data_IF_443059400500
#
_entry.id   IF_443059400500
#
_cell.length_a   1.000
_cell.length_b   1.000
_cell.length_c   1.000
_cell.angle_alpha   90.00
_cell.angle_beta   90.00
_cell.angle_gamma   90.00
#
_symmetry.space_group_name_H-M   'P 1'
#
loop_
_entity.id
_entity.type
_entity.pdbx_description
1 polymer ?
#
# COMPACT_ATOMS: atom_id res chain seq x y z
N UNK A 1 11.94 22.33 -11.54
CA UNK A 1 12.41 21.24 -11.67
C UNK A 1 14.21 21.34 -12.71
N UNK A 2 14.36 22.32 -13.96
CA UNK A 2 15.43 22.78 -14.51
C UNK A 2 15.98 23.40 -14.12
N UNK A 3 16.22 24.54 -13.26
CA UNK A 3 17.40 24.90 -12.61
C UNK A 3 18.27 24.13 -11.67
N UNK A 4 17.30 23.13 -10.90
CA UNK A 4 17.80 22.04 -9.76
C UNK A 4 18.52 21.00 -10.49
N UNK A 5 18.29 20.99 -11.47
CA UNK A 5 18.79 19.28 -12.53
C UNK A 5 20.00 19.53 -12.76
N UNK A 6 21.46 18.86 -12.22
CA UNK A 6 22.80 19.20 -12.06
C UNK A 6 23.11 18.47 -13.45
N UNK A 7 22.27 17.60 -14.04
CA UNK A 7 22.75 16.91 -15.23
C UNK A 7 22.18 17.87 -16.32
N UNK A 8 20.97 18.96 -16.11
CA UNK A 8 20.93 19.37 -17.32
C UNK A 8 19.84 18.79 -18.04
N UNK A 9 19.53 17.62 -17.53
CA UNK A 9 18.18 16.68 -18.37
C UNK A 9 16.61 17.25 -18.83
N UNK A 10 16.47 18.26 -18.22
CA UNK A 10 15.02 18.63 -18.12
C UNK A 10 15.14 19.78 -19.46
N UNK A 11 13.91 19.26 -20.49
CA UNK A 11 14.12 20.13 -21.63
C UNK A 11 12.66 19.98 -21.82
N UNK A 12 11.45 21.33 -21.52
CA UNK A 12 10.35 21.25 -21.54
C UNK A 12 9.82 21.83 -23.40
N UNK A 13 11.12 22.35 -24.21
CA UNK A 13 11.12 22.30 -25.51
C UNK A 13 10.93 21.03 -26.11
N UNK A 14 11.28 20.43 -25.83
CA UNK A 14 11.84 19.09 -26.18
C UNK A 14 9.68 18.94 -26.68
N UNK A 15 9.94 17.61 -28.39
CA UNK A 15 9.07 17.74 -29.24
C UNK A 15 9.27 15.48 -29.24
N UNK A 16 7.41 15.38 -29.58
CA UNK A 16 7.88 13.80 -30.06
C UNK A 16 8.88 13.46 -31.03
N UNK A 17 9.36 12.37 -30.80
CA UNK A 17 10.04 11.82 -32.03
C UNK A 17 9.80 10.46 -31.81
N UNK A 18 9.92 10.20 -33.15
CA UNK A 18 9.71 8.56 -33.57
C UNK A 18 10.96 8.01 -34.28
N UNK A 19 10.55 6.72 -33.55
CA UNK A 19 12.20 6.09 -33.68
C UNK A 19 11.88 4.79 -34.23
N UNK A 20 12.11 4.49 -36.32
CA UNK A 20 12.38 2.99 -35.70
C UNK A 20 13.43 2.04 -35.14
N UNK A 21 13.11 0.75 -34.54
CA UNK A 21 14.45 0.31 -33.86
C UNK A 21 14.14 -1.04 -34.43
N UNK A 22 15.26 -1.67 -35.17
CA UNK A 22 15.06 -3.56 -35.57
C UNK A 22 15.83 -3.98 -34.40
N UNK A 23 15.24 -4.69 -33.44
CA UNK A 23 15.59 -5.53 -32.30
C UNK A 23 14.70 -7.05 -32.15
N UNK A 24 15.94 -7.24 -31.93
CA UNK A 24 15.37 -9.69 -32.14
C UNK A 24 14.56 -9.43 -30.82
N UNK A 25 14.10 -9.01 -29.77
CA UNK A 25 12.99 -9.35 -28.91
C UNK A 25 12.63 -8.05 -28.34
N UNK A 26 11.11 -8.10 -27.94
CA UNK A 26 10.56 -7.20 -26.79
C UNK A 26 10.44 -7.25 -25.64
N UNK A 27 10.79 -6.76 -24.58
CA UNK A 27 10.81 -7.46 -23.02
C UNK A 27 9.65 -6.11 -22.39
N UNK A 28 8.02 -6.61 -22.29
CA UNK A 28 7.11 -5.75 -22.27
C UNK A 28 7.15 -5.50 -20.47
N UNK A 29 7.75 -4.84 -20.24
CA UNK A 29 7.17 -4.31 -18.72
C UNK A 29 7.03 -2.83 -18.22
N UNK A 30 4.80 -3.05 -18.83
CA UNK A 30 4.05 -1.93 -18.31
C UNK A 30 3.49 -1.99 -17.35
N UNK A 31 4.35 -2.36 -16.30
CA UNK A 31 3.57 -2.05 -14.83
C UNK A 31 2.50 -2.83 -14.99
N UNK A 32 1.79 -2.57 -13.25
CA UNK A 32 0.65 -1.97 -13.08
C UNK A 32 -0.64 -1.51 -13.41
N UNK A 33 -2.16 -1.75 -13.68
CA UNK A 33 -3.12 -1.09 -12.92
C UNK A 33 -3.87 -1.34 -11.83
N UNK A 34 -3.93 0.16 -10.87
CA UNK A 34 -4.21 -0.58 -9.43
C UNK A 34 -6.06 -0.05 -10.12
N UNK A 35 -6.64 -1.33 -8.25
CA UNK A 35 -7.90 -1.09 -8.35
C UNK A 35 -8.52 0.10 -7.59
N UNK A 36 -9.46 0.49 -8.31
CA UNK A 36 -10.13 1.80 -7.59
C UNK A 36 -10.64 1.56 -6.62
N UNK A 37 -9.95 1.62 -5.18
CA UNK A 37 -10.21 1.55 -3.99
C UNK A 37 -11.71 1.98 -3.55
N UNK A 38 -12.36 3.23 -4.02
CA UNK A 38 -13.47 3.44 -3.72
C UNK A 38 -14.60 3.62 -4.02
N UNK A 39 -14.52 2.04 -5.39
CA UNK A 39 -15.56 1.38 -5.49
C UNK A 39 -16.07 0.63 -3.98
N UNK A 40 -15.13 0.32 -3.04
CA UNK A 40 -15.20 -0.50 -1.74
C UNK A 40 -15.52 0.59 -0.75
N UNK A 41 -16.79 1.40 -0.79
CA UNK A 41 -17.17 2.91 0.07
C UNK A 41 -16.82 1.98 1.71
N UNK A 42 -16.98 1.58 2.32
CA UNK A 42 -17.33 0.80 3.56
C UNK A 42 -15.45 1.28 4.00
N UNK A 43 -14.77 0.74 3.25
CA UNK A 43 -13.37 0.94 3.60
C UNK A 43 -12.90 2.33 3.59
N UNK A 44 -13.84 3.21 3.47
CA UNK A 44 -13.61 4.83 3.18
C UNK A 44 -12.66 5.68 2.17
N UNK A 45 -12.29 4.80 1.54
CA UNK A 45 -11.01 5.52 0.66
C UNK A 45 -11.92 6.88 0.02
N UNK A 46 -10.97 7.62 -0.49
CA UNK A 46 -11.72 9.38 -1.04
C UNK A 46 -12.55 9.91 -0.34
N UNK A 47 -12.90 8.89 1.18
CA UNK A 47 -13.85 9.85 2.17
C UNK A 47 -13.28 10.28 3.67
N UNK A 48 -12.51 9.10 3.96
CA UNK A 48 -11.64 9.55 4.53
C UNK A 48 -10.04 9.54 4.53
N UNK A 49 -9.52 11.00 5.42
CA UNK A 49 -8.22 11.11 4.61
C UNK A 49 -6.91 10.13 5.12
N UNK A 50 -7.05 9.42 6.12
CA UNK A 50 -6.17 8.45 7.13
C UNK A 50 -6.23 7.33 6.17
N UNK A 51 -7.30 7.58 5.10
CA UNK A 51 -7.46 6.02 4.18
C UNK A 51 -6.82 6.28 2.80
N UNK A 52 -5.14 5.48 2.76
CA UNK A 52 -4.81 5.79 1.29
C UNK A 52 -4.30 4.33 1.00
N UNK A 53 -4.09 4.58 -0.52
CA UNK A 53 -3.62 3.49 -1.46
C UNK A 53 -2.39 2.97 -0.91
N UNK A 54 -1.94 1.66 -0.87
CA UNK A 54 -0.26 1.04 -1.08
C UNK A 54 0.60 2.13 -2.01
N UNK A 55 0.09 2.33 -3.04
CA UNK A 55 1.13 3.51 -3.87
C UNK A 55 1.10 4.93 -3.10
N UNK A 56 0.08 5.29 -2.20
CA UNK A 56 0.05 6.37 -1.90
C UNK A 56 1.04 6.09 -0.87
N UNK A 57 0.89 5.40 0.07
CA UNK A 57 1.77 4.93 1.32
C UNK A 57 3.12 4.66 0.93
N UNK A 58 3.47 3.98 -0.12
CA UNK A 58 4.94 3.73 -0.70
C UNK A 58 5.56 5.24 -0.79
N UNK A 59 4.40 6.61 -1.49
CA UNK A 59 5.14 7.55 -1.48
C UNK A 59 5.38 8.14 -0.39
N UNK A 60 4.38 7.80 0.11
CA UNK A 60 4.72 8.58 2.57
C UNK A 60 6.33 8.51 2.72
N UNK A 61 6.75 7.42 2.60
CA UNK A 61 7.63 6.00 3.28
C UNK A 61 9.03 6.70 2.02
N UNK A 62 8.75 6.90 1.40
CA UNK A 62 9.81 7.59 0.18
C UNK A 62 10.76 8.40 0.76
N UNK A 63 12.35 8.79 0.84
CA UNK A 63 12.94 9.80 1.57
C UNK A 63 12.96 11.42 0.26
N UNK A 64 11.85 10.84 -0.95
CA UNK A 64 12.01 12.02 -2.02
C UNK A 64 10.44 12.40 -2.05
N UNK A 65 9.67 11.88 -1.08
CA UNK A 65 8.20 11.83 -0.90
C UNK A 65 7.57 13.48 -0.15
N UNK A 66 6.66 13.43 0.31
CA UNK A 66 6.27 15.09 0.71
C UNK A 66 6.46 14.97 1.86
N UNK A 67 6.76 13.82 2.86
CA UNK A 67 7.70 14.06 4.15
C UNK A 67 9.07 13.86 4.21
N UNK A 68 9.58 13.51 3.19
CA UNK A 68 10.73 13.04 3.74
C UNK A 68 10.98 11.62 4.17
N UNK A 69 10.20 11.14 3.88
CA UNK A 69 10.08 9.50 4.78
C UNK A 69 9.77 9.37 5.88
N UNK A 70 9.07 10.36 6.27
CA UNK A 70 8.20 10.57 7.44
C UNK A 70 7.13 10.21 7.58
N UNK A 71 6.75 8.99 8.58
CA UNK A 71 5.26 8.23 8.12
C UNK A 71 4.15 8.95 9.47
N UNK A 72 3.51 9.90 7.95
CA UNK A 72 2.35 11.03 8.75
C UNK A 72 1.21 10.89 8.65
N UNK A 73 0.30 11.32 9.00
CA UNK A 73 -1.15 11.19 8.98
C UNK A 73 -1.89 12.02 7.92
N UNK A 74 -2.18 12.06 6.80
CA UNK A 74 -2.29 13.34 5.97
C UNK A 74 -3.55 13.92 6.19
N UNK A 75 -4.34 13.28 7.15
CA UNK A 75 -5.33 14.67 8.16
C UNK A 75 -5.04 15.49 8.57
N UNK A 76 -3.83 15.62 9.37
CA UNK A 76 -3.18 16.54 10.25
C UNK A 76 -1.77 16.74 10.49
N UNK A 77 -1.43 16.03 9.72
CA UNK A 77 0.44 16.16 9.67
C UNK A 77 0.51 15.18 10.82
N UNK A 78 -0.02 14.83 11.78
CA UNK A 78 0.91 14.07 12.74
C UNK A 78 1.07 12.66 12.84
N UNK A 79 2.20 12.40 13.72
CA UNK A 79 2.73 11.12 13.45
C UNK A 79 1.32 9.71 13.98
N UNK A 80 1.25 8.81 13.12
CA UNK A 80 0.50 7.39 13.44
C UNK A 80 1.36 6.51 14.87
N UNK A 81 0.72 6.20 15.57
CA UNK A 81 0.99 4.95 16.96
C UNK A 81 0.47 3.54 16.01
N UNK A 82 -0.26 3.62 15.36
CA UNK A 82 -0.91 2.45 14.43
C UNK A 82 -1.19 2.67 13.05
N UNK A 83 -0.30 1.89 12.46
CA UNK A 83 -0.92 1.57 10.81
C UNK A 83 -1.79 -0.30 10.45
N UNK A 84 -2.64 0.04 9.44
CA UNK A 84 -3.36 -1.10 9.51
C UNK A 84 -3.12 -0.81 7.92
N UNK A 85 -2.82 -2.71 7.13
CA UNK A 85 -2.96 -2.96 5.89
C UNK A 85 -3.60 -3.84 5.50
N UNK A 86 -4.80 -3.66 4.61
CA UNK A 86 -5.90 -4.12 4.81
C UNK A 86 -5.85 -4.86 3.32
N UNK A 87 -5.72 -6.34 3.04
CA UNK A 87 -4.63 -7.26 2.20
C UNK A 87 -6.76 -7.48 1.39
N UNK A 88 -6.46 -8.00 -0.21
CA UNK A 88 -7.20 -8.00 -0.87
C UNK A 88 -8.65 -7.53 -1.14
N UNK A 89 -7.91 -5.80 -1.10
CA UNK A 89 -8.98 -4.94 -1.71
C UNK A 89 -9.09 -5.05 -3.12
N UNK A 90 -10.29 -5.35 -3.91
CA UNK A 90 -10.96 -5.44 -5.15
C UNK A 90 -9.85 -6.99 -5.64
N UNK A 91 -9.82 -7.93 -5.16
CA UNK A 91 -9.43 -9.15 -5.42
C UNK A 91 -9.92 -10.54 -5.16
N UNK A 92 -9.89 -11.44 -5.37
CA UNK A 92 -10.50 -12.98 -4.37
C UNK A 92 -11.87 -12.39 -3.97
N UNK A 93 -12.53 -11.42 -4.93
CA UNK A 93 -14.27 -11.67 -4.69
C UNK A 93 -14.90 -11.96 -6.39
N UNK A 94 -15.61 -12.46 -5.97
CA UNK A 94 -16.41 -13.07 -6.96
C UNK A 94 -18.04 -12.13 -7.51
N UNK A 95 -18.29 -11.23 -6.79
CA UNK A 95 -19.07 -10.33 -6.58
C UNK A 95 -18.43 -9.29 -7.75
N UNK A 96 -17.25 -8.71 -7.29
CA UNK A 96 -16.34 -7.56 -8.38
C UNK A 96 -16.06 -7.93 -9.69
N UNK A 97 -15.82 -9.67 -9.92
CA UNK A 97 -15.70 -9.69 -11.69
C UNK A 97 -13.74 -10.14 -11.28
N UNK A 98 -13.41 -10.03 -10.25
CA UNK A 98 -12.14 -9.93 -9.79
C UNK A 98 -11.94 -11.35 -9.10
N UNK A 99 -12.34 -12.66 -9.34
CA UNK A 99 -11.68 -13.87 -8.39
C UNK A 99 -10.56 -14.59 -8.07
N UNK A 100 -9.62 -13.83 -8.93
CA UNK A 100 -8.24 -13.95 -8.32
C UNK A 100 -7.19 -13.23 -7.78
N UNK A 101 -6.53 -13.98 -7.20
CA UNK A 101 -5.35 -12.75 -6.38
C UNK A 101 -4.48 -12.08 -7.04
N UNK A 102 -4.32 -10.80 -7.01
CA UNK A 102 -3.10 -10.18 -7.27
C UNK A 102 -1.45 -10.61 -7.47
N UNK A 103 -1.30 -11.38 -6.71
CA UNK A 103 0.26 -11.82 -6.27
C UNK A 103 1.24 -11.30 -5.56
N UNK A 104 0.58 -9.98 -5.36
CA UNK A 104 1.48 -8.93 -5.02
C UNK A 104 1.46 -8.08 -3.60
N UNK A 105 0.25 -8.09 -3.27
CA UNK A 105 -0.43 -7.60 -2.54
C UNK A 105 0.32 -7.74 -0.44
N UNK A 106 0.14 -8.97 -0.72
CA UNK A 106 1.11 -9.45 0.48
C UNK A 106 2.86 -9.12 0.45
N UNK A 107 3.42 -9.08 -0.51
CA UNK A 107 5.15 -8.79 -0.38
C UNK A 107 5.22 -7.66 -0.35
N UNK A 108 4.40 -6.37 -0.88
CA UNK A 108 4.20 -4.93 -0.52
C UNK A 108 3.93 -4.75 0.80
N UNK A 109 3.05 -5.26 1.37
CA UNK A 109 2.34 -5.07 2.76
C UNK A 109 3.66 -5.12 3.09
N UNK A 110 4.26 -6.57 3.45
CA UNK A 110 5.07 -6.99 4.05
C UNK A 110 6.59 -5.85 3.74
N UNK A 111 6.65 -5.11 2.81
CA UNK A 111 8.16 -4.90 2.39
C UNK A 111 7.46 -3.15 3.30
N UNK A 112 6.22 -2.83 3.72
CA UNK A 112 5.85 -1.41 3.60
C UNK A 112 6.02 -1.61 5.16
N UNK A 113 5.64 -2.42 5.73
CA UNK A 113 5.02 -2.43 7.23
C UNK A 113 6.60 -2.92 8.07
N UNK A 114 7.60 -2.82 7.31
CA UNK A 114 9.08 -3.83 7.98
C UNK A 114 9.59 -1.85 7.43
N UNK A 115 9.05 -1.03 6.41
CA UNK A 115 10.16 0.30 5.99
C UNK A 115 9.09 1.21 7.30
N UNK A 116 8.04 1.23 7.24
CA UNK A 116 7.09 1.80 8.78
C UNK A 116 8.17 1.86 10.00
N UNK A 117 8.00 0.62 10.41
CA UNK A 117 9.35 0.44 11.56
C UNK A 117 10.39 0.42 11.46
N UNK A 118 11.03 0.46 10.93
CA UNK A 118 12.72 1.14 10.37
C UNK A 118 12.51 2.81 10.51
N UNK A 119 11.71 3.50 9.98
CA UNK A 119 11.19 4.46 10.34
C UNK A 119 10.91 5.18 11.96
N UNK A 120 10.26 4.22 12.31
CA UNK A 120 9.41 4.82 13.29
C UNK A 120 9.26 3.40 14.04
N UNK A 121 10.39 2.92 14.97
CA UNK A 121 10.27 1.41 15.77
C UNK A 121 8.77 1.25 16.67
N UNK A 122 8.37 2.60 17.26
CA UNK A 122 7.24 2.54 18.32
C UNK A 122 5.95 2.54 17.72
N UNK A 123 5.75 2.31 16.06
CA UNK A 123 4.35 2.61 15.76
C UNK A 123 4.16 1.10 15.77
N UNK A 124 2.60 0.71 15.70
CA UNK A 124 2.15 -1.14 15.45
C UNK A 124 1.28 -0.61 14.42
N UNK A 125 1.99 -1.52 13.88
CA UNK A 125 1.74 -2.02 12.61
C UNK A 125 1.39 -3.30 12.33
N UNK A 126 -0.26 -3.39 11.59
CA UNK A 126 -0.71 -4.89 11.82
C UNK A 126 -1.22 -4.86 10.30
N UNK A 127 -1.48 -6.20 9.68
CA UNK A 127 -1.64 -6.54 8.25
C UNK A 127 -2.62 -7.25 8.76
N UNK A 128 -4.00 -7.08 8.20
CA UNK A 128 -5.16 -7.86 7.84
C UNK A 128 -5.10 -8.53 7.00
N UNK A 129 -5.77 -10.20 6.57
CA UNK A 129 -5.44 -10.95 5.73
C UNK A 129 -6.71 -11.94 5.17
N UNK A 130 -6.96 -12.26 4.57
CA UNK A 130 -7.75 -13.43 4.43
C UNK A 130 -6.85 -14.96 4.25
N UNK A 131 -5.94 -15.01 3.70
CA UNK A 131 -4.62 -15.60 3.18
C UNK A 131 -3.07 -15.11 2.91
N UNK A 132 -2.45 -15.30 3.53
CA UNK A 132 -0.79 -15.36 2.66
C UNK A 132 -0.39 -15.61 1.86
N UNK A 133 -0.05 -15.43 0.65
CA UNK A 133 0.16 -15.69 -0.71
C UNK A 133 1.89 -15.15 -1.30
N UNK A 134 2.41 -15.46 -0.40
CA UNK A 134 3.69 -15.35 -0.92
C UNK A 134 4.82 -16.59 -1.61
N UNK A 135 4.03 -16.13 -3.26
CA UNK A 135 4.63 -17.29 -4.01
C UNK A 135 6.29 -17.33 -4.66
N UNK A 136 6.97 -16.37 -4.26
CA UNK A 136 8.07 -16.29 -4.74
C UNK A 136 9.36 -17.00 -4.22
N UNK A 137 10.81 -17.15 -4.42
CA UNK A 137 11.65 -17.65 -4.05
C UNK A 137 12.08 -16.69 -2.79
N UNK A 138 12.36 -17.39 -1.62
CA UNK A 138 12.22 -16.70 -0.23
C UNK A 138 11.27 -16.08 0.21
N UNK A 139 10.20 -15.79 -0.25
CA UNK A 139 9.35 -14.20 0.06
C UNK A 139 8.45 -15.06 1.19
N UNK A 140 8.35 -16.67 1.65
CA UNK A 140 7.87 -17.04 2.89
C UNK A 140 8.58 -15.86 4.58
N UNK A 141 10.33 -16.58 3.70
CA UNK A 141 11.51 -15.71 4.74
C UNK A 141 10.89 -14.25 5.13
N UNK A 142 10.61 -13.43 3.36
CA UNK A 142 10.25 -12.01 3.95
C UNK A 142 9.11 -11.93 4.63
N UNK A 143 8.44 -12.43 4.52
CA UNK A 143 6.72 -12.43 5.53
C UNK A 143 7.48 -13.01 7.37
N UNK A 144 8.12 -13.93 7.25
CA UNK A 144 8.58 -14.18 8.59
C UNK A 144 9.81 -12.99 9.42
N UNK A 145 10.53 -12.18 8.54
CA UNK A 145 11.24 -11.22 8.37
C UNK A 145 10.47 -9.93 9.03
N UNK A 146 8.76 -9.64 8.72
CA UNK A 146 8.18 -8.66 8.94
C UNK A 146 7.62 -9.53 10.51
N UNK A 147 7.11 -9.98 10.52
CA UNK A 147 6.40 -10.75 12.13
C UNK A 147 7.82 -10.69 13.12
N UNK A 148 9.03 -10.96 12.71
CA UNK A 148 9.93 -10.73 13.82
C UNK A 148 10.52 -9.59 14.18
N UNK A 149 9.98 -9.05 12.68
CA UNK A 149 10.51 -7.23 13.12
C UNK A 149 9.28 -6.18 13.93
N UNK A 150 8.51 -7.20 14.35
CA UNK A 150 6.85 -6.88 15.51
C UNK A 150 5.75 -6.09 14.24
N UNK A 151 5.70 -6.69 13.14
CA UNK A 151 4.30 -6.63 12.68
C UNK A 151 3.37 -7.65 13.09
N UNK A 152 1.98 -7.06 13.40
CA UNK A 152 1.17 -8.28 13.71
C UNK A 152 0.45 -8.82 12.29
N UNK A 153 0.33 -9.71 12.15
CA UNK A 153 -0.40 -10.53 11.21
C UNK A 153 -1.79 -11.13 11.48
N UNK A 154 -2.96 -10.14 11.36
CA UNK A 154 -4.23 -10.83 11.79
C UNK A 154 -5.08 -11.32 10.68
N UNK A 155 -5.67 -12.73 10.84
CA UNK A 155 -6.53 -13.03 9.99
C UNK A 155 -7.92 -12.84 10.19
N UNK A 156 -8.46 -11.90 8.84
CA UNK A 156 -9.98 -11.32 9.53
C UNK A 156 -10.18 -10.68 8.18
N UNK A 157 -11.63 -10.68 7.90
CA UNK A 157 -12.33 -10.15 7.11
C UNK A 157 -12.99 -8.42 7.79
N UNK A 158 -12.01 -7.72 6.87
CA UNK A 158 -12.54 -5.88 7.15
C UNK A 158 -14.09 -5.75 6.59
N UNK A 159 -14.92 -5.25 7.50
CA UNK A 159 -16.28 -5.06 7.05
C UNK A 159 -16.55 -3.59 7.28
N UNK A 160 -15.95 -2.82 7.48
CA UNK A 160 -16.14 -1.42 7.57
C UNK A 160 -14.92 -0.68 8.11
N UNK A 161 -15.00 0.77 7.49
CA UNK A 161 -13.80 1.82 8.49
C UNK A 161 -14.37 3.31 8.66
N UNK A 162 -14.28 3.20 10.29
CA UNK A 162 -15.42 4.46 10.64
C UNK A 162 -13.78 5.36 11.13
N UNK A 163 -13.98 6.58 10.73
CA UNK A 163 -13.51 7.71 12.05
C UNK A 163 -14.03 8.37 12.84
N UNK A 164 -13.62 8.57 13.57
CA UNK A 164 -13.35 9.38 14.93
C UNK A 164 -13.57 10.76 14.56
N UNK A 165 -15.03 11.18 14.71
CA UNK A 165 -14.68 12.81 13.86
C UNK A 165 -13.69 13.60 15.17
N UNK A 166 -13.31 13.45 15.90
CA UNK A 166 -12.77 14.61 17.44
C UNK A 166 -11.01 13.90 17.14
N UNK A 167 -10.69 12.93 17.12
CA UNK A 167 -9.32 11.81 16.82
C UNK A 167 -8.92 11.90 15.44
N UNK A 168 -9.48 12.03 14.38
CA UNK A 168 -9.44 11.24 13.03
C UNK A 168 -8.53 9.97 12.95
N UNK A 169 -9.01 9.12 14.70
CA UNK A 169 -8.60 7.95 14.43
C UNK A 169 -10.07 6.68 13.42
N UNK A 170 -9.06 6.23 13.07
CA UNK A 170 -10.06 4.99 12.12
C UNK A 170 -10.07 3.92 12.93
N UNK A 171 -11.67 3.96 13.28
CA UNK A 171 -11.81 2.35 14.10
C UNK A 171 -12.20 1.18 12.69
N UNK A 172 -11.54 -0.26 12.76
CA UNK A 172 -11.67 -0.88 11.80
C UNK A 172 -12.42 -1.96 12.01
N UNK A 173 -13.62 -2.51 11.87
CA UNK A 173 -14.49 -3.46 12.37
C UNK A 173 -14.35 -4.30 11.27
N UNK A 174 -13.81 -5.57 12.07
CA UNK A 174 -13.18 -7.16 11.61
C UNK A 174 -14.13 -8.15 11.90
N UNK A 175 -14.65 -9.41 11.11
CA UNK A 175 -14.70 -10.95 11.48
C UNK A 175 -13.76 -11.36 11.49
N UNK A 176 -13.57 -11.83 12.69
CA UNK A 176 -12.48 -13.17 13.17
C UNK A 176 -12.74 -14.50 12.22
N UNK A 177 -11.86 -15.35 12.57
CA UNK A 177 -12.02 -17.18 12.40
C UNK A 177 -13.50 -16.89 12.69
N UNK A 178 -13.92 -16.98 13.85
CA UNK A 178 -14.81 -17.37 14.69
C UNK A 178 -16.28 -16.46 14.05
N UNK A 179 -16.26 -15.74 13.24
CA UNK A 179 -17.20 -14.88 12.62
C UNK A 179 -17.52 -14.14 13.65
N UNK A 180 -16.87 -13.29 14.83
CA UNK A 180 -17.18 -12.88 15.80
C UNK A 180 -16.75 -11.24 14.98
N UNK A 181 -17.46 -10.16 15.18
CA UNK A 181 -17.20 -8.74 14.86
C UNK A 181 -16.22 -8.44 16.24
N UNK A 182 -15.29 -8.07 15.88
CA UNK A 182 -14.24 -7.66 16.81
C UNK A 182 -13.87 -6.28 16.18
#
# INVERSE_FOLDING_TARGET
>A
CEKVCDANAINFDDTDKEYELKVGSIILTPGLKTYDPAIRQELGYGRLKNVVTSLQFERLLSASGPYSGTVTRPSDGGHPKRLAWVQCVGSRNAHNANPWCSSVCCMYAAKQSIIAKEHDPEVDATVFYMELRAFGKDFDKYIDKAKSSGVAYRRAMISEIVEDPQTKNLLIHSVDEAGRTV
#
